data_IF_774468748931
#
_entry.id   IF_774468748931
#
_cell.length_a   1.000
_cell.length_b   1.000
_cell.length_c   1.000
_cell.angle_alpha   90.00
_cell.angle_beta   90.00
_cell.angle_gamma   90.00
#
_symmetry.space_group_name_H-M   'P 1'
#
loop_
_entity.id
_entity.type
_entity.pdbx_description
1 polymer ?
#
# COMPACT_ATOMS: atom_id res chain seq x y z
N UNK A 1 -17.43 32.18 29.23
CA UNK A 1 -16.96 31.40 30.98
C UNK A 1 -16.83 30.31 30.81
N UNK A 2 -15.70 29.46 30.62
CA UNK A 2 -14.70 29.27 31.52
C UNK A 2 -15.34 27.61 31.83
N UNK A 3 -14.48 26.43 32.04
CA UNK A 3 -13.05 25.89 31.95
C UNK A 3 -13.03 24.66 31.56
N UNK A 4 -11.99 24.29 31.26
CA UNK A 4 -11.27 22.63 31.25
C UNK A 4 -11.33 21.40 32.24
N UNK A 5 -11.44 20.73 31.96
CA UNK A 5 -10.91 19.43 32.44
C UNK A 5 -9.60 18.68 32.18
N UNK A 6 -8.58 18.89 32.38
CA UNK A 6 -7.31 18.04 32.37
C UNK A 6 -7.02 17.13 33.48
N UNK A 7 -6.08 16.51 33.34
CA UNK A 7 -5.59 15.87 34.57
C UNK A 7 -6.27 14.72 35.55
N UNK A 8 -5.75 13.35 35.06
CA UNK A 8 -5.25 12.66 35.95
C UNK A 8 -4.85 11.19 35.44
N UNK A 9 -3.50 10.95 35.19
CA UNK A 9 -2.29 9.49 35.11
C UNK A 9 -2.34 9.10 36.26
N UNK A 10 -2.35 8.41 36.97
CA UNK A 10 -1.29 7.39 37.69
C UNK A 10 -2.12 5.74 37.78
N UNK A 11 -0.73 4.73 37.59
CA UNK A 11 -0.01 3.66 38.33
C UNK A 11 -1.36 2.47 38.29
N UNK A 12 -0.88 1.46 37.69
CA UNK A 12 -0.28 -0.13 38.16
C UNK A 12 -1.26 -0.93 38.48
N UNK A 13 -1.41 -1.84 37.79
CA UNK A 13 -1.78 -3.40 38.16
C UNK A 13 -1.93 -4.32 37.04
N UNK A 14 -1.17 -5.23 36.58
CA UNK A 14 -1.65 -6.74 35.60
C UNK A 14 -2.61 -7.16 36.19
N UNK A 15 -3.72 -8.02 35.45
CA UNK A 15 -4.57 -9.16 36.16
C UNK A 15 -4.96 -9.49 35.07
N UNK A 16 -4.72 -10.49 34.53
CA UNK A 16 -5.48 -11.65 33.41
C UNK A 16 -6.51 -12.38 34.13
N UNK A 17 -7.92 -11.75 33.70
CA UNK A 17 -9.32 -12.52 33.27
C UNK A 17 -10.16 -11.10 33.35
N UNK A 18 -11.25 -12.02 32.24
CA UNK A 18 -12.42 -10.89 31.87
C UNK A 18 -12.70 -10.13 30.71
N UNK A 19 -12.54 -10.58 29.57
CA UNK A 19 -12.88 -9.66 28.04
C UNK A 19 -14.41 -9.84 28.27
N UNK A 20 -14.79 -10.35 28.36
CA UNK A 20 -16.38 -10.77 28.44
C UNK A 20 -17.14 -9.27 29.16
N UNK A 21 -16.98 -9.69 30.78
CA UNK A 21 -17.79 -8.78 31.54
C UNK A 21 -17.23 -7.09 31.32
N UNK A 22 -15.92 -6.95 30.33
CA UNK A 22 -15.99 -5.62 30.07
C UNK A 22 -16.57 -5.47 28.71
N UNK A 23 -16.93 -6.21 28.06
CA UNK A 23 -17.77 -6.16 26.69
C UNK A 23 -19.42 -6.07 27.11
N UNK A 24 -19.58 -6.71 28.09
CA UNK A 24 -21.21 -6.45 28.51
C UNK A 24 -21.59 -5.34 29.52
N UNK A 25 -20.46 -5.11 30.09
CA UNK A 25 -19.98 -3.25 30.73
C UNK A 25 -20.20 -2.04 29.91
N UNK A 26 -19.63 -2.43 28.96
CA UNK A 26 -19.65 -1.56 27.73
C UNK A 26 -21.16 -1.47 26.85
N UNK A 27 -21.65 -2.39 26.72
CA UNK A 27 -23.24 -2.66 26.55
C UNK A 27 -24.49 -1.88 27.48
N UNK A 28 -23.48 -1.97 28.68
CA UNK A 28 -25.20 -1.54 29.86
C UNK A 28 -24.73 0.17 30.43
N UNK A 29 -23.51 0.31 29.89
CA UNK A 29 -23.21 1.76 30.28
C UNK A 29 -23.22 3.00 29.06
N UNK A 30 -24.13 2.66 27.88
CA UNK A 30 -24.26 3.09 26.72
C UNK A 30 -25.42 3.29 26.65
N UNK A 31 -26.43 3.04 27.56
CA UNK A 31 -28.28 3.42 27.86
C UNK A 31 -28.53 4.50 28.93
N UNK A 32 -28.57 5.58 29.00
CA UNK A 32 -29.71 5.97 29.90
C UNK A 32 -30.39 6.85 28.71
N UNK A 33 -32.48 6.49 28.86
CA UNK A 33 -33.21 7.33 28.83
C UNK A 33 -32.96 8.18 27.22
N UNK A 34 -33.82 7.59 26.24
CA UNK A 34 -34.66 8.65 25.44
C UNK A 34 -35.96 7.70 25.06
N UNK A 35 -37.14 8.02 25.12
CA UNK A 35 -38.33 7.97 24.76
C UNK A 35 -38.47 8.18 23.43
N UNK A 36 -38.89 7.05 22.71
CA UNK A 36 -39.99 6.68 21.59
C UNK A 36 -39.66 8.20 20.48
N UNK A 37 -39.77 7.51 19.29
CA UNK A 37 -40.55 6.94 17.97
C UNK A 37 -39.13 7.62 17.18
N UNK A 38 -37.73 7.80 16.92
CA UNK A 38 -36.93 8.34 15.95
C UNK A 38 -35.74 7.17 16.08
N UNK A 39 -35.48 6.51 16.85
CA UNK A 39 -34.62 5.71 18.14
C UNK A 39 -33.64 4.39 17.32
N UNK A 40 -34.58 3.70 16.22
CA UNK A 40 -33.83 2.29 16.11
C UNK A 40 -33.40 2.23 14.64
N UNK A 41 -33.66 3.63 13.73
CA UNK A 41 -32.48 3.61 12.76
C UNK A 41 -30.91 4.27 13.42
N UNK A 42 -31.07 4.93 14.33
CA UNK A 42 -29.70 5.06 14.79
C UNK A 42 -28.91 4.47 15.39
N UNK A 43 -30.02 3.57 16.50
CA UNK A 43 -29.27 2.74 17.16
C UNK A 43 -28.73 1.16 16.37
N UNK A 44 -29.69 1.49 14.62
CA UNK A 44 -28.93 0.57 13.71
C UNK A 44 -27.46 0.40 13.37
N UNK A 45 -27.82 2.03 12.86
CA UNK A 45 -26.01 2.78 12.75
C UNK A 45 -25.30 2.31 13.22
N UNK A 46 -25.59 2.48 14.67
CA UNK A 46 -24.28 2.48 15.78
C UNK A 46 -23.59 0.73 15.78
N UNK A 47 -24.92 -0.12 15.81
CA UNK A 47 -24.56 -1.44 16.36
C UNK A 47 -23.28 -2.31 15.31
N UNK A 48 -24.10 -2.04 13.83
CA UNK A 48 -23.23 -2.29 12.81
C UNK A 48 -21.24 -2.45 12.39
N UNK A 49 -21.00 -1.52 12.98
CA UNK A 49 -19.52 -1.49 13.29
C UNK A 49 -19.12 -2.34 14.14
N UNK A 50 -19.76 -2.67 15.59
CA UNK A 50 -19.46 -3.03 16.13
C UNK A 50 -19.53 -4.35 16.29
N UNK A 51 -20.83 -5.04 15.80
CA UNK A 51 -21.16 -6.34 15.15
C UNK A 51 -19.54 -7.36 14.29
N UNK A 52 -19.42 -5.80 13.27
CA UNK A 52 -18.29 -6.85 12.03
C UNK A 52 -17.50 -6.84 12.91
N UNK A 53 -16.86 -5.30 13.97
CA UNK A 53 -15.55 -5.96 14.71
C UNK A 53 -15.44 -7.31 15.26
N UNK A 54 -16.44 -7.59 15.78
CA UNK A 54 -16.62 -9.02 16.90
C UNK A 54 -16.41 -10.25 15.81
N UNK A 55 -17.53 -10.28 14.64
CA UNK A 55 -17.48 -10.93 13.95
C UNK A 55 -16.10 -11.42 12.85
N UNK A 56 -15.00 -9.98 12.51
CA UNK A 56 -13.88 -10.38 12.06
C UNK A 56 -12.83 -10.94 13.03
N UNK A 57 -12.82 -10.18 14.24
CA UNK A 57 -12.17 -10.92 15.89
C UNK A 57 -12.65 -12.47 15.93
N UNK A 58 -13.57 -12.78 16.01
CA UNK A 58 -13.80 -13.71 15.95
C UNK A 58 -13.31 -14.91 14.79
N UNK A 59 -13.54 -14.82 13.76
CA UNK A 59 -12.96 -15.50 12.84
C UNK A 59 -11.78 -15.69 12.62
N UNK A 60 -11.24 -14.55 13.08
CA UNK A 60 -9.46 -14.59 12.94
C UNK A 60 -9.27 -15.39 14.52
N UNK A 61 -9.71 -15.40 15.28
CA UNK A 61 -9.51 -16.38 16.60
C UNK A 61 -9.31 -17.75 16.46
N UNK A 62 -10.51 -17.81 15.28
CA UNK A 62 -11.27 -19.24 15.19
C UNK A 62 -10.18 -19.96 14.29
N UNK A 63 -10.27 -19.11 13.15
CA UNK A 63 -9.17 -19.86 11.96
C UNK A 63 -7.50 -19.47 11.60
N UNK A 64 -7.08 -18.47 12.40
CA UNK A 64 -5.36 -17.77 12.61
C UNK A 64 -5.14 -18.07 13.46
N UNK A 65 -3.91 -18.99 13.66
CA UNK A 65 -3.10 -18.64 14.90
C UNK A 65 -2.42 -18.32 14.71
N UNK A 66 -1.67 -17.08 15.91
CA UNK A 66 -1.08 -16.10 16.15
C UNK A 66 -1.12 -14.82 15.53
N UNK A 67 -2.82 -14.66 15.30
CA UNK A 67 -3.11 -13.30 14.73
C UNK A 67 -2.49 -11.80 15.42
N UNK A 68 -1.95 -11.87 16.18
CA UNK A 68 -1.24 -11.24 17.25
C UNK A 68 0.23 -10.72 16.28
N UNK A 69 0.49 -11.31 15.82
CA UNK A 69 1.84 -10.98 14.71
C UNK A 69 1.46 -10.96 13.44
N UNK A 70 0.93 -9.88 12.66
CA UNK A 70 0.70 -9.84 11.75
C UNK A 70 1.74 -9.90 10.33
N UNK A 71 2.79 -9.44 11.21
CA UNK A 71 3.82 -9.59 9.90
C UNK A 71 4.72 -10.42 9.80
N UNK A 72 4.49 -11.36 10.34
CA UNK A 72 5.12 -13.06 9.93
C UNK A 72 4.55 -13.25 8.65
N UNK A 73 5.21 -13.94 7.47
CA UNK A 73 4.52 -14.19 6.14
C UNK A 73 3.73 -15.43 6.20
N UNK A 74 3.65 -16.16 7.41
CA UNK A 74 2.12 -17.20 7.81
C UNK A 74 1.42 -17.08 8.40
N UNK A 75 1.46 -16.15 9.32
CA UNK A 75 0.38 -15.23 9.57
C UNK A 75 -0.55 -14.54 8.45
N UNK A 76 0.35 -13.47 7.65
CA UNK A 76 -0.28 -13.47 6.59
C UNK A 76 -0.91 -13.91 5.41
N UNK A 77 -0.39 -15.11 5.17
CA UNK A 77 -1.06 -15.71 3.87
C UNK A 77 -2.35 -16.12 5.08
N UNK A 78 -2.04 -17.28 5.85
CA UNK A 78 -3.35 -17.71 6.67
C UNK A 78 -4.42 -16.32 6.50
N UNK A 79 -4.08 -15.16 6.85
CA UNK A 79 -5.24 -14.41 6.85
C UNK A 79 -6.05 -14.18 5.68
N UNK A 80 -5.04 -14.18 4.54
CA UNK A 80 -5.15 -14.30 3.11
C UNK A 80 -6.06 -15.50 2.54
N UNK A 81 -6.25 -16.23 3.24
CA UNK A 81 -6.51 -17.75 2.70
C UNK A 81 -8.23 -17.63 3.55
N UNK A 82 -8.13 -16.96 4.90
CA UNK A 82 -9.35 -17.02 5.27
C UNK A 82 -10.22 -15.78 4.35
N UNK A 83 -9.85 -14.67 4.25
CA UNK A 83 -10.61 -13.89 3.37
C UNK A 83 -11.07 -14.40 2.28
N UNK A 84 -10.22 -15.68 1.53
CA UNK A 84 -10.70 -16.01 0.21
C UNK A 84 -11.89 -16.98 0.36
N UNK A 85 -11.27 -17.64 1.67
CA UNK A 85 -12.48 -18.60 1.22
C UNK A 85 -13.98 -18.04 1.75
N UNK A 86 -13.75 -16.70 2.98
CA UNK A 86 -15.03 -16.17 3.30
C UNK A 86 -15.52 -15.37 2.22
N UNK A 87 -15.10 -15.22 1.18
CA UNK A 87 -15.60 -14.28 0.09
C UNK A 87 -16.43 -15.47 -0.55
N UNK A 88 -15.45 -16.47 -1.14
CA UNK A 88 -15.63 -17.60 -2.01
C UNK A 88 -17.38 -17.89 -1.51
N UNK A 89 -17.33 -18.39 -0.05
CA UNK A 89 -18.58 -18.83 0.88
C UNK A 89 -19.59 -17.99 0.60
N UNK A 90 -19.55 -16.66 1.07
CA UNK A 90 -20.82 -15.58 0.99
C UNK A 90 -20.69 -15.43 -0.73
N UNK A 91 -19.87 -14.98 -1.74
CA UNK A 91 -20.43 -14.88 -2.96
C UNK A 91 -21.02 -15.84 -3.56
N UNK A 92 -20.93 -17.36 -3.39
CA UNK A 92 -21.50 -18.31 -3.33
C UNK A 92 -23.09 -18.85 -2.92
N UNK A 93 -22.89 -18.16 -1.67
CA UNK A 93 -24.11 -18.24 -1.27
C UNK A 93 -24.91 -17.19 -1.63
N UNK A 94 -24.45 -15.93 -1.95
CA UNK A 94 -25.46 -14.78 -2.55
C UNK A 94 -25.92 -15.05 -4.04
N UNK A 95 -25.26 -15.97 -5.19
CA UNK A 95 -25.08 -16.33 -6.27
C UNK A 95 -26.34 -17.37 -6.09
N UNK A 96 -26.69 -18.40 -4.95
CA UNK A 96 -27.68 -19.58 -5.07
C UNK A 96 -28.99 -18.54 -4.52
N UNK A 97 -29.03 -17.89 -3.63
CA UNK A 97 -29.98 -17.03 -2.75
C UNK A 97 -30.69 -16.33 -4.14
N UNK A 98 -30.12 -15.48 -4.98
CA UNK A 98 -30.41 -14.79 -5.92
C UNK A 98 -31.08 -15.57 -7.16
N UNK A 99 -30.10 -16.64 -7.51
CA UNK A 99 -30.59 -17.27 -8.25
C UNK A 99 -31.96 -17.57 -8.31
N UNK A 100 -32.08 -18.51 -7.01
CA UNK A 100 -32.82 -18.89 -7.25
C UNK A 100 -34.66 -18.19 -7.05
N UNK A 101 -34.48 -16.71 -6.35
CA UNK A 101 -35.42 -16.08 -6.39
C UNK A 101 -35.26 -14.77 -7.73
N UNK A 102 -34.66 -15.08 -8.54
CA UNK A 102 -34.70 -14.68 -9.99
C UNK A 102 -35.47 -15.57 -10.38
N UNK A 103 -35.04 -17.04 -10.91
CA UNK A 103 -35.96 -18.13 -11.53
C UNK A 103 -37.45 -17.76 -10.99
N UNK A 104 -37.81 -17.87 -9.43
CA UNK A 104 -38.80 -18.13 -9.36
C UNK A 104 -39.74 -16.61 -9.52
N UNK A 105 -39.27 -15.77 -9.49
CA UNK A 105 -39.90 -14.18 -9.87
C UNK A 105 -39.63 -13.66 -11.01
N UNK A 106 -39.25 -14.78 -12.37
CA UNK A 106 -38.90 -13.81 -13.51
C UNK A 106 -38.24 -13.19 -13.97
N UNK A 107 -37.37 -12.49 -13.16
CA UNK A 107 -36.41 -10.82 -12.84
C UNK A 107 -35.37 -11.34 -13.51
N UNK A 108 -35.22 -11.16 -14.41
CA UNK A 108 -33.66 -11.38 -15.40
C UNK A 108 -32.85 -10.29 -14.55
N UNK A 109 -33.23 -9.23 -13.90
CA UNK A 109 -32.07 -8.44 -13.20
C UNK A 109 -31.54 -8.32 -11.75
N UNK A 110 -32.08 -9.94 -11.41
CA UNK A 110 -31.94 -10.81 -10.11
C UNK A 110 -30.73 -11.58 -10.56
N UNK A 111 -31.14 -11.89 -11.88
CA UNK A 111 -30.51 -13.17 -12.42
C UNK A 111 -29.01 -13.41 -13.04
N UNK A 112 -29.08 -11.79 -13.53
CA UNK A 112 -27.48 -11.08 -13.75
C UNK A 112 -26.57 -10.62 -12.74
N UNK A 113 -27.85 -10.05 -11.38
CA UNK A 113 -26.69 -9.97 -10.40
C UNK A 113 -25.98 -11.00 -9.34
N UNK A 114 -26.92 -12.14 -9.65
CA UNK A 114 -26.52 -13.41 -8.99
C UNK A 114 -25.57 -14.24 -10.41
N UNK A 115 -24.98 -13.56 -11.26
CA UNK A 115 -23.92 -14.11 -12.06
C UNK A 115 -23.15 -13.02 -11.72
N UNK A 116 -23.23 -11.95 -11.50
CA UNK A 116 -21.99 -10.90 -10.72
C UNK A 116 -21.73 -11.71 -9.89
N UNK A 117 -22.00 -12.25 -9.05
CA UNK A 117 -21.64 -12.68 -7.45
C UNK A 117 -20.54 -13.93 -7.69
N UNK A 118 -20.90 -15.11 -9.26
CA UNK A 118 -20.34 -15.69 -9.57
C UNK A 118 -19.09 -15.27 -9.94
N UNK A 119 -18.72 -14.36 -10.35
CA UNK A 119 -17.57 -13.47 -11.09
C UNK A 119 -16.70 -12.87 -9.68
N UNK A 120 -17.63 -12.64 -8.88
CA UNK A 120 -16.54 -12.37 -7.75
C UNK A 120 -16.50 -13.26 -6.62
N UNK A 121 -16.78 -14.30 -6.43
CA UNK A 121 -16.50 -16.02 -6.05
C UNK A 121 -15.05 -16.60 -7.04
N UNK A 122 -15.22 -15.99 -8.75
CA UNK A 122 -14.06 -16.37 -9.34
C UNK A 122 -13.16 -15.32 -8.52
N UNK A 123 -12.88 -14.13 -9.14
CA UNK A 123 -12.39 -13.31 -8.20
C UNK A 123 -11.38 -13.78 -6.36
N UNK A 124 -12.24 -13.78 -5.57
CA UNK A 124 -12.09 -14.39 -4.06
C UNK A 124 -10.98 -15.89 -4.45
N UNK A 125 -11.33 -16.86 -5.35
CA UNK A 125 -10.43 -17.68 -5.86
C UNK A 125 -8.97 -17.19 -6.43
N UNK A 126 -8.79 -16.01 -7.35
CA UNK A 126 -7.83 -15.97 -7.80
C UNK A 126 -6.86 -15.41 -6.66
N UNK A 127 -7.66 -14.35 -5.72
CA UNK A 127 -6.69 -13.83 -4.71
C UNK A 127 -6.05 -14.92 -3.90
N UNK A 128 -6.90 -15.96 -3.40
CA UNK A 128 -6.63 -16.86 -2.28
C UNK A 128 -5.38 -17.89 -3.67
N UNK A 129 -5.69 -18.38 -4.51
CA UNK A 129 -4.60 -19.08 -5.49
C UNK A 129 -3.15 -18.24 -5.13
N UNK A 130 -3.29 -16.61 -5.60
CA UNK A 130 -2.23 -15.72 -5.23
C UNK A 130 -1.40 -16.09 -4.49
N UNK A 131 -1.78 -15.77 -2.85
CA UNK A 131 -1.58 -15.69 -1.64
C UNK A 131 -0.74 -17.17 -1.41
N UNK A 132 -1.33 -18.73 -2.03
CA UNK A 132 -0.72 -19.86 -1.59
C UNK A 132 0.38 -19.93 -2.78
N UNK A 133 0.41 -19.29 -3.74
CA UNK A 133 1.76 -19.45 -4.69
C UNK A 133 2.34 -18.55 -3.89
N UNK A 134 2.39 -17.23 -3.58
CA UNK A 134 3.62 -16.05 -2.91
C UNK A 134 4.34 -16.96 -1.38
N UNK A 135 3.21 -17.88 -1.06
CA UNK A 135 4.00 -18.64 -0.06
C UNK A 135 5.33 -19.67 -0.76
N UNK A 136 5.22 -20.54 -2.11
CA UNK A 136 6.68 -20.54 -2.28
C UNK A 136 7.82 -20.22 -2.02
N UNK A 137 8.62 -21.23 -1.78
CA UNK A 137 10.22 -20.60 -1.34
C UNK A 137 10.90 -20.63 -2.62
N UNK A 138 12.02 -19.36 -2.54
CA UNK A 138 12.54 -19.90 -3.23
C UNK A 138 13.21 -21.04 -4.02
N UNK A 139 13.38 -20.68 -5.36
CA UNK A 139 13.68 -21.94 -6.12
C UNK A 139 14.79 -21.64 -7.50
N UNK A 140 15.09 -22.43 -8.59
CA UNK A 140 16.59 -22.28 -9.36
C UNK A 140 15.94 -20.96 -10.14
N UNK A 141 14.57 -21.28 -10.44
CA UNK A 141 13.93 -19.80 -11.35
C UNK A 141 13.58 -18.68 -10.87
N UNK A 142 12.96 -19.01 -9.66
CA UNK A 142 12.85 -17.81 -9.05
C UNK A 142 13.77 -17.93 -7.18
N UNK A 143 14.78 -17.34 -7.68
CA UNK A 143 16.12 -17.42 -6.12
C UNK A 143 15.38 -15.85 -5.34
N UNK A 144 14.60 -15.27 -5.46
CA UNK A 144 14.09 -14.34 -4.88
C UNK A 144 12.68 -14.77 -4.18
N UNK A 145 12.47 -15.51 -4.32
CA UNK A 145 10.99 -16.25 -3.94
C UNK A 145 9.71 -16.06 -4.83
N UNK A 146 8.40 -15.99 -4.53
CA UNK A 146 7.53 -16.10 -5.29
C UNK A 146 6.54 -15.02 -4.74
N UNK A 147 6.78 -14.66 -3.63
CA UNK A 147 5.84 -13.11 -2.97
C UNK A 147 5.10 -12.27 -3.67
N UNK A 148 6.09 -12.01 -4.92
CA UNK A 148 5.17 -11.18 -5.93
C UNK A 148 3.90 -11.94 -6.81
N UNK A 149 3.59 -13.34 -6.34
CA UNK A 149 2.52 -13.40 -7.19
C UNK A 149 1.15 -12.98 -6.19
N UNK A 150 1.22 -11.85 -5.04
CA UNK A 150 0.03 -11.70 -4.14
C UNK A 150 0.18 -9.97 -4.97
N UNK A 151 0.85 -9.96 -5.47
CA UNK A 151 0.45 -8.32 -6.94
C UNK A 151 0.13 -8.99 -8.00
N UNK A 152 0.57 -9.82 -8.39
CA UNK A 152 0.00 -10.26 -9.66
C UNK A 152 -1.99 -10.51 -9.69
N UNK A 153 -2.12 -11.32 -8.61
CA UNK A 153 -3.26 -11.43 -8.10
C UNK A 153 -4.05 -10.31 -8.02
N UNK A 154 -3.64 -9.32 -7.32
CA UNK A 154 -4.23 -7.67 -7.18
C UNK A 154 -4.85 -7.60 -8.39
N UNK A 155 -3.42 -7.83 -9.20
CA UNK A 155 -3.58 -6.80 -10.84
C UNK A 155 -4.63 -7.81 -11.62
N UNK A 156 -4.59 -9.18 -11.39
CA UNK A 156 -5.87 -9.56 -12.18
C UNK A 156 -7.25 -9.52 -11.69
N UNK A 157 -7.48 -9.68 -10.44
CA UNK A 157 -8.59 -8.80 -9.63
C UNK A 157 -8.63 -7.40 -9.95
N UNK A 158 -7.78 -6.52 -10.41
CA UNK A 158 -8.52 -4.81 -10.79
C UNK A 158 -8.65 -5.39 -12.66
N UNK A 159 -8.43 -6.12 -13.40
CA UNK A 159 -8.74 -6.71 -14.66
C UNK A 159 -9.59 -7.05 -14.68
N UNK A 160 -10.19 -8.06 -13.85
CA UNK A 160 -11.69 -8.19 -13.46
C UNK A 160 -12.46 -7.19 -13.34
N UNK A 161 -12.65 -6.51 -12.07
CA UNK A 161 -13.29 -5.52 -11.87
C UNK A 161 -13.39 -4.34 -13.41
N UNK A 162 -12.70 -4.10 -14.11
CA UNK A 162 -12.71 -3.26 -15.18
C UNK A 162 -13.56 -3.98 -16.42
N UNK A 163 -12.90 -5.23 -16.83
CA UNK A 163 -14.09 -5.99 -17.80
C UNK A 163 -15.76 -5.79 -16.82
N UNK A 164 -15.97 -6.01 -15.74
CA UNK A 164 -17.57 -5.80 -15.07
C UNK A 164 -17.72 -4.34 -15.37
N UNK A 165 -16.86 -3.61 -15.09
CA UNK A 165 -17.24 -1.94 -14.82
C UNK A 165 -17.72 -1.78 -16.67
N UNK A 166 -17.00 -2.25 -17.55
CA UNK A 166 -17.14 -1.85 -18.94
C UNK A 166 -18.46 -2.54 -19.32
N UNK A 167 -18.85 -4.47 -18.97
CA UNK A 167 -20.45 -4.74 -19.39
C UNK A 167 -20.78 -3.47 -18.81
N UNK A 168 -20.98 -3.34 -17.49
CA UNK A 168 -21.77 -2.48 -16.92
C UNK A 168 -22.35 -1.17 -17.53
N UNK A 169 -21.33 -0.73 -18.17
CA UNK A 169 -21.09 0.95 -18.42
C UNK A 169 -21.80 0.45 -20.26
N UNK A 170 -21.69 -0.79 -21.06
CA UNK A 170 -22.63 -1.01 -22.04
C UNK A 170 -23.72 -1.30 -21.74
N UNK A 171 -23.99 -2.47 -20.29
CA UNK A 171 -25.70 -2.58 -20.79
C UNK A 171 -26.42 -1.42 -20.22
N UNK A 172 -25.75 -0.42 -19.64
CA UNK A 172 -26.18 1.14 -18.85
C UNK A 172 -26.81 1.60 -20.28
N UNK A 173 -26.22 1.82 -21.36
CA UNK A 173 -26.17 2.25 -22.54
C UNK A 173 -27.19 1.84 -23.50
N UNK A 174 -26.98 0.77 -23.02
CA UNK A 174 -28.48 -0.13 -23.90
C UNK A 174 -29.59 0.40 -23.43
N UNK A 175 -29.88 0.11 -22.34
CA UNK A 175 -30.79 0.59 -21.26
C UNK A 175 -31.44 2.31 -21.05
N UNK A 176 -30.44 3.27 -21.93
CA UNK A 176 -30.53 4.73 -21.97
C UNK A 176 -31.71 4.47 -23.36
N UNK A 177 -30.97 3.84 -24.37
CA UNK A 177 -31.34 4.13 -25.24
C UNK A 177 -32.79 2.85 -25.69
N UNK A 178 -32.83 2.03 -24.86
CA UNK A 178 -33.82 1.07 -25.30
C UNK A 178 -34.51 0.99 -23.36
N UNK A 179 -35.16 1.92 -22.88
CA UNK A 179 -35.82 1.71 -21.70
C UNK A 179 -36.97 0.63 -21.40
N UNK A 180 -36.49 -0.19 -20.66
CA UNK A 180 -37.11 -1.19 -19.88
C UNK A 180 -38.04 -0.68 -18.83
N UNK A 181 -39.20 -1.18 -18.46
CA UNK A 181 -39.48 -1.05 -17.26
C UNK A 181 -39.12 -2.42 -16.18
N UNK A 182 -38.62 -1.91 -14.74
CA UNK A 182 -37.95 -2.18 -14.10
C UNK A 182 -39.35 -3.03 -13.10
N UNK A 183 -39.71 -4.60 -12.77
CA UNK A 183 -40.39 -4.86 -11.90
C UNK A 183 -40.37 -4.47 -10.52
N UNK A 184 -41.44 -4.01 -9.55
CA UNK A 184 -41.19 -3.93 -8.26
C UNK A 184 -41.66 -4.71 -7.59
N UNK A 185 -41.00 -5.57 -6.80
CA UNK A 185 -41.54 -6.73 -5.71
C UNK A 185 -41.01 -6.68 -4.83
N UNK A 186 -41.73 -7.27 -3.58
CA UNK A 186 -41.21 -7.03 -2.27
C UNK A 186 -40.04 -8.36 -1.62
N UNK A 187 -39.96 -9.15 -2.56
CA UNK A 187 -39.10 -10.15 -2.89
C UNK A 187 -37.57 -10.38 -3.32
N UNK A 188 -37.44 -9.02 -4.39
CA UNK A 188 -36.49 -8.12 -4.66
C UNK A 188 -35.74 -7.40 -4.06
N UNK A 189 -36.62 -6.33 -3.41
CA UNK A 189 -36.03 -5.31 -2.13
C UNK A 189 -35.22 -6.38 -0.84
N UNK A 190 -35.71 -7.53 -0.78
CA UNK A 190 -35.65 -8.05 0.57
C UNK A 190 -34.21 -8.56 0.28
N UNK A 191 -33.83 -9.38 -0.99
CA UNK A 191 -32.62 -9.69 -1.48
C UNK A 191 -31.73 -8.90 -1.75
N UNK A 192 -31.89 -7.62 -2.26
CA UNK A 192 -31.33 -6.62 -3.00
C UNK A 192 -30.33 -5.93 -1.25
N UNK A 193 -31.48 -5.78 -0.41
CA UNK A 193 -30.88 -5.21 1.18
C UNK A 193 -29.88 -6.07 1.43
N UNK A 194 -30.58 -7.52 1.55
CA UNK A 194 -29.77 -8.36 2.22
C UNK A 194 -28.52 -8.35 1.61
N UNK A 195 -28.42 -8.40 0.25
CA UNK A 195 -26.93 -8.23 -0.50
C UNK A 195 -26.15 -7.37 -0.41
N UNK A 196 -26.85 -6.30 0.00
CA UNK A 196 -26.12 -4.56 0.22
C UNK A 196 -25.28 -4.78 1.52
N UNK A 197 -25.81 -5.46 2.68
CA UNK A 197 -25.85 -5.96 4.05
C UNK A 197 -24.35 -6.85 3.75
N UNK A 198 -24.67 -7.91 3.51
CA UNK A 198 -23.52 -9.11 3.16
C UNK A 198 -22.46 -8.36 2.22
N UNK A 199 -22.47 -7.96 1.64
CA UNK A 199 -21.07 -7.10 0.28
C UNK A 199 -20.38 -5.63 1.42
N UNK A 200 -21.37 -5.29 2.17
CA UNK A 200 -20.85 -3.99 2.69
C UNK A 200 -19.89 -4.57 4.23
N UNK A 201 -20.50 -5.18 4.97
CA UNK A 201 -19.87 -6.36 5.92
C UNK A 201 -18.40 -6.80 4.92
N UNK A 202 -18.41 -7.34 4.00
CA UNK A 202 -17.57 -8.45 3.48
C UNK A 202 -16.51 -7.00 2.86
N UNK A 203 -16.62 -6.01 2.74
CA UNK A 203 -16.00 -4.46 2.30
C UNK A 203 -15.15 -4.33 3.68
N UNK A 204 -15.93 -4.37 4.53
CA UNK A 204 -15.24 -4.18 5.98
C UNK A 204 -14.07 -4.87 6.38
N UNK A 205 -14.43 -5.91 6.33
CA UNK A 205 -13.96 -7.20 6.76
C UNK A 205 -12.53 -7.36 5.70
N UNK A 206 -12.82 -7.47 4.91
CA UNK A 206 -11.67 -7.22 3.80
C UNK A 206 -10.74 -6.13 3.99
N UNK A 207 -11.00 -5.27 3.95
CA UNK A 207 -10.35 -3.84 4.54
C UNK A 207 -9.67 -3.79 5.86
N UNK A 208 -10.13 -4.27 6.67
CA UNK A 208 -9.75 -4.51 8.22
C UNK A 208 -8.57 -5.34 8.15
N UNK A 209 -8.76 -6.79 7.44
CA UNK A 209 -7.78 -7.87 6.65
C UNK A 209 -6.38 -7.39 6.34
N UNK A 210 -6.55 -6.51 5.02
CA UNK A 210 -5.37 -5.74 4.03
C UNK A 210 -5.12 -4.78 4.80
N UNK A 211 -5.54 -4.10 5.58
CA UNK A 211 -4.69 -2.95 6.23
C UNK A 211 -4.04 -3.77 7.34
N UNK A 212 -4.43 -4.53 8.15
CA UNK A 212 -3.63 -5.44 9.00
C UNK A 212 -2.15 -6.24 8.79
N UNK A 213 -2.35 -6.87 7.57
CA UNK A 213 -1.07 -7.75 7.03
C UNK A 213 -0.83 -6.91 5.88
N UNK A 214 -0.81 -5.52 5.64
CA UNK A 214 -0.57 -4.64 4.78
C UNK A 214 -0.69 -5.30 3.17
N UNK A 215 -1.83 -5.69 2.98
CA UNK A 215 -2.36 -6.42 1.48
C UNK A 215 -3.09 -5.92 0.30
N UNK A 216 -2.13 -5.50 -0.46
CA UNK A 216 -2.88 -5.02 -1.76
C UNK A 216 -3.85 -6.02 -2.30
N UNK A 217 -4.15 -7.07 -2.81
CA UNK A 217 -4.77 -8.03 -2.85
C UNK A 217 -5.86 -7.83 -2.01
N UNK A 218 -5.76 -7.93 -0.82
CA UNK A 218 -7.15 -7.57 0.15
C UNK A 218 -7.59 -6.80 0.04
N UNK A 219 -6.76 -5.45 -0.09
CA UNK A 219 -7.32 -4.30 0.10
C UNK A 219 -8.24 -4.15 -1.71
N UNK A 220 -7.82 -4.69 -2.58
CA UNK A 220 -8.09 -4.81 -4.20
C UNK A 220 -9.71 -5.50 -3.96
N UNK A 221 -9.42 -7.07 -2.96
CA UNK A 221 -11.22 -7.78 -2.97
C UNK A 221 -12.07 -6.75 -2.13
N UNK A 222 -11.65 -5.99 -1.05
CA UNK A 222 -12.64 -4.98 -0.48
C UNK A 222 -12.97 -4.22 -1.19
N UNK A 223 -11.73 -3.39 -2.29
CA UNK A 223 -12.66 -2.41 -3.23
C UNK A 223 -13.42 -3.15 -4.17
N UNK A 224 -13.56 -4.15 -4.93
CA UNK A 224 -14.56 -4.74 -4.96
C UNK A 224 -15.53 -4.67 -4.67
N UNK A 225 -15.47 -5.41 -3.28
CA UNK A 225 -17.25 -5.53 -2.41
C UNK A 225 -17.50 -4.29 -2.08
N UNK A 226 -17.05 -3.13 -2.34
CA UNK A 226 -17.55 -1.46 -1.77
C UNK A 226 -18.17 -1.22 -3.16
N UNK A 227 -17.69 -1.63 -4.40
CA UNK A 227 -18.05 -0.94 -5.86
C UNK A 227 -19.39 -1.89 -5.80
N UNK A 228 -19.56 -3.28 -5.60
CA UNK A 228 -20.74 -4.24 -5.88
C UNK A 228 -22.01 -3.40 -4.69
N UNK A 229 -21.51 -2.89 -3.15
CA UNK A 229 -22.31 -2.06 -2.06
C UNK A 229 -22.62 -1.06 -3.54
N UNK A 230 -22.08 -0.18 -4.02
CA UNK A 230 -22.61 0.87 -4.53
C UNK A 230 -23.66 0.85 -5.77
N UNK A 231 -22.93 -0.20 -6.27
CA UNK A 231 -24.00 -0.30 -7.81
C UNK A 231 -25.24 -0.65 -7.52
N UNK A 232 -25.23 -2.05 -6.46
CA UNK A 232 -26.47 -2.64 -5.83
C UNK A 232 -27.73 -1.47 -5.08
N UNK A 233 -26.89 -0.56 -4.39
CA UNK A 233 -27.63 0.48 -3.80
C UNK A 233 -28.16 1.10 -4.39
N UNK A 234 -27.13 1.73 -5.78
CA UNK A 234 -27.88 2.51 -6.95
C UNK A 234 -28.63 1.84 -7.61
N UNK A 235 -29.00 0.96 -8.03
CA UNK A 235 -29.82 -0.17 -8.86
C UNK A 235 -31.67 -0.31 -7.55
N UNK A 236 -31.09 -0.39 -6.33
CA UNK A 236 -32.42 -0.01 -5.27
C UNK A 236 -32.67 1.22 -5.33
N UNK A 237 -32.10 2.37 -5.11
CA UNK A 237 -32.77 3.87 -5.94
C UNK A 237 -32.86 3.97 -6.89
N UNK A 238 -32.47 3.97 -7.85
CA UNK A 238 -33.36 3.52 -9.16
C UNK A 238 -34.78 3.04 -9.25
N UNK A 239 -34.92 1.81 -8.65
CA UNK A 239 -36.13 0.42 -8.78
C UNK A 239 -37.04 1.75 -7.87
N UNK A 240 -36.57 2.07 -6.56
CA UNK A 240 -37.42 2.92 -5.86
C UNK A 240 -38.19 4.64 -6.83
N UNK A 241 -36.96 5.08 -6.95
CA UNK A 241 -37.58 6.45 -7.88
C UNK A 241 -38.12 6.09 -8.63
N UNK A 242 -37.64 5.30 -10.11
CA UNK A 242 -38.20 5.15 -10.82
C UNK A 242 -39.68 4.13 -10.68
N UNK A 243 -40.20 3.72 -9.69
CA UNK A 243 -41.70 3.46 -9.28
C UNK A 243 -42.46 4.42 -8.49
N UNK A 244 -41.88 5.07 -7.95
CA UNK A 244 -42.75 6.21 -7.25
C UNK A 244 -42.88 7.45 -8.24
N UNK A 245 -41.76 7.74 -8.63
CA UNK A 245 -42.11 8.84 -9.90
C UNK A 245 -42.31 8.66 -11.27
N UNK A 246 -42.53 7.15 -11.73
CA UNK A 246 -42.37 6.82 -13.25
C UNK A 246 -41.84 7.54 -14.05
N UNK A 247 -40.15 7.30 -13.23
CA UNK A 247 -39.06 7.93 -14.00
C UNK A 247 -38.75 6.64 -14.33
N UNK A 248 -37.65 6.80 -15.86
CA UNK A 248 -36.60 5.71 -16.20
C UNK A 248 -35.24 6.41 -16.27
N UNK A 249 -34.68 6.34 -14.85
CA UNK A 249 -33.62 6.30 -14.63
C UNK A 249 -32.36 5.56 -14.49
N UNK A 250 -32.90 4.35 -14.45
CA UNK A 250 -32.10 3.27 -13.98
C UNK A 250 -30.83 3.34 -14.87
N UNK A 251 -31.00 3.24 -16.30
CA UNK A 251 -30.01 4.01 -17.25
C UNK A 251 -28.76 4.47 -17.08
N UNK A 252 -28.82 5.79 -16.34
CA UNK A 252 -28.01 6.93 -16.11
C UNK A 252 -27.45 6.65 -14.95
N UNK A 253 -28.10 6.20 -13.89
CA UNK A 253 -27.44 5.42 -12.72
C UNK A 253 -26.54 4.28 -12.68
N UNK A 254 -26.85 3.29 -13.45
CA UNK A 254 -26.23 2.52 -14.08
C UNK A 254 -25.01 2.96 -14.50
N UNK A 255 -24.41 3.90 -15.60
CA UNK A 255 -23.52 4.28 -16.21
C UNK A 255 -22.51 5.46 -15.56
N UNK A 256 -23.17 6.10 -14.59
CA UNK A 256 -22.67 7.03 -13.59
C UNK A 256 -22.00 5.26 -12.52
N UNK A 257 -22.43 4.61 -12.39
CA UNK A 257 -21.68 3.46 -11.42
C UNK A 257 -20.64 2.73 -12.23
N UNK A 258 -21.16 2.51 -13.39
CA UNK A 258 -19.84 1.73 -14.15
C UNK A 258 -18.71 3.29 -14.49
N UNK A 259 -18.99 4.21 -14.44
CA UNK A 259 -17.67 5.14 -14.44
C UNK A 259 -17.02 4.89 -12.96
N UNK A 260 -17.49 5.02 -12.55
CA UNK A 260 -17.26 4.74 -10.67
C UNK A 260 -16.31 3.64 -10.70
N UNK A 261 -16.71 2.17 -10.88
CA UNK A 261 -16.15 0.87 -10.45
C UNK A 261 -14.67 1.47 -12.10
N UNK A 262 -15.23 2.08 -13.49
CA UNK A 262 -13.82 1.90 -13.92
C UNK A 262 -13.27 2.50 -13.59
N UNK A 263 -13.20 3.80 -13.01
CA UNK A 263 -11.95 4.98 -12.40
C UNK A 263 -11.54 4.08 -10.72
N UNK A 264 -12.33 3.31 -10.35
CA UNK A 264 -11.58 2.59 -8.78
C UNK A 264 -10.72 1.26 -9.76
N UNK A 265 -11.02 0.32 -10.53
CA UNK A 265 -10.28 -0.38 -11.37
C UNK A 265 -8.70 0.01 -11.76
N UNK A 266 -8.63 0.91 -12.79
CA UNK A 266 -7.77 1.81 -12.99
C UNK A 266 -6.43 2.33 -12.33
N UNK A 267 -7.21 2.62 -10.63
CA UNK A 267 -6.29 3.09 -9.42
C UNK A 267 -6.05 1.99 -9.06
N UNK A 268 -7.05 0.76 -8.92
CA UNK A 268 -6.27 -0.42 -7.85
C UNK A 268 -4.79 -0.83 -9.69
N UNK A 269 -5.02 -1.10 -10.67
CA UNK A 269 -4.57 -0.84 -11.56
C UNK A 269 -2.81 -0.70 -11.29
N UNK A 270 -2.88 0.55 -11.34
CA UNK A 270 -1.76 1.42 -10.86
C UNK A 270 -0.89 0.82 -9.75
N UNK A 271 -1.83 1.26 -8.68
CA UNK A 271 -1.46 0.76 -6.92
C UNK A 271 -0.55 -0.80 -7.20
N UNK A 272 -1.36 -1.54 -8.20
CA UNK A 272 -0.69 -2.83 -7.89
C UNK A 272 0.51 -3.27 -9.05
N UNK A 273 0.64 -2.38 -10.01
CA UNK A 273 1.18 -2.33 -10.81
C UNK A 273 2.99 -1.26 -10.21
N UNK A 274 2.95 -0.56 -9.70
CA UNK A 274 3.60 0.40 -9.16
C UNK A 274 4.72 -0.51 -8.55
N UNK A 275 4.67 -1.79 -7.31
CA UNK A 275 5.87 -2.05 -6.83
C UNK A 275 6.42 -3.36 -7.72
N UNK A 276 5.73 -3.56 -8.82
CA UNK A 276 6.27 -4.43 -9.88
C UNK A 276 7.37 -3.73 -10.56
N UNK A 277 7.53 -2.56 -11.05
CA UNK A 277 7.90 -1.64 -11.42
C UNK A 277 9.48 -1.13 -11.05
N UNK A 278 9.43 -1.55 -9.14
CA UNK A 278 10.03 -0.85 -8.56
C UNK A 278 9.70 0.59 -8.07
N UNK A 279 8.70 0.56 -7.11
CA UNK A 279 8.38 1.67 -6.22
C UNK A 279 9.78 1.92 -5.17
N UNK A 280 9.87 3.31 -4.96
CA UNK A 280 10.51 3.33 -3.79
C UNK A 280 10.65 3.37 -2.42
N UNK A 281 11.06 2.80 -1.55
CA UNK A 281 10.68 2.36 -0.29
C UNK A 281 10.64 3.03 0.44
N UNK A 282 9.22 3.32 1.35
CA UNK A 282 8.57 4.08 2.20
C UNK A 282 9.32 4.85 3.52
N UNK A 283 9.84 6.10 2.79
CA UNK A 283 10.40 7.20 3.97
C UNK A 283 10.51 6.64 4.97
N UNK A 284 9.86 6.00 5.99
CA UNK A 284 10.25 5.49 7.53
C UNK A 284 10.85 3.88 7.00
N UNK A 285 11.17 2.91 6.23
CA UNK A 285 12.05 1.87 5.99
C UNK A 285 13.61 2.90 5.77
N UNK A 286 13.57 3.72 4.91
CA UNK A 286 14.67 4.44 4.52
C UNK A 286 15.49 5.12 5.74
N UNK A 287 14.34 6.07 6.62
CA UNK A 287 15.04 6.26 7.81
C UNK A 287 15.23 5.46 8.54
N UNK A 288 14.53 4.15 8.80
CA UNK A 288 15.18 3.42 10.04
C UNK A 288 16.46 2.29 9.47
N UNK A 289 16.84 2.56 7.94
CA UNK A 289 18.07 1.87 8.05
C UNK A 289 18.99 2.97 8.03
N UNK A 290 18.61 4.26 7.33
CA UNK A 290 20.33 5.32 7.65
C UNK A 290 20.14 5.42 9.37
N UNK A 291 19.24 5.56 10.11
CA UNK A 291 19.21 5.58 11.40
C UNK A 291 20.12 4.21 12.07
N UNK A 292 19.93 3.17 11.56
CA UNK A 292 20.79 2.01 12.25
C UNK A 292 22.14 2.33 11.76
N UNK A 293 22.50 2.94 10.04
CA UNK A 293 24.18 2.44 9.88
C UNK A 293 24.47 3.79 10.32
N UNK A 294 23.71 5.39 10.63
CA UNK A 294 24.47 6.50 11.51
C UNK A 294 24.54 6.21 12.76
N UNK A 295 24.12 5.25 13.35
CA UNK A 295 24.54 4.87 14.61
C UNK A 295 25.50 3.96 14.78
N UNK A 296 26.30 3.76 14.10
CA UNK A 296 27.82 3.18 14.00
C UNK A 296 29.03 4.73 13.63
N UNK A 297 29.74 5.05 15.02
CA UNK A 297 30.48 5.94 14.82
C UNK A 297 31.46 5.87 13.83
N UNK A 298 32.02 5.04 13.56
CA UNK A 298 32.93 4.44 12.56
C UNK A 298 32.48 5.15 11.00
N UNK A 299 30.80 5.00 10.77
CA UNK A 299 30.56 5.36 9.23
C UNK A 299 30.29 6.84 9.36
N UNK A 300 31.09 7.39 8.89
CA UNK A 300 31.63 9.09 8.13
C UNK A 300 30.36 9.55 7.41
N UNK A 301 29.69 8.89 6.07
CA UNK A 301 28.42 9.31 5.66
C UNK A 301 27.99 7.97 5.13
N UNK A 302 27.46 8.51 4.09
CA UNK A 302 26.32 6.87 3.25
C UNK A 302 25.53 7.60 2.40
N UNK A 303 25.89 6.92 0.55
CA UNK A 303 24.98 7.36 -0.08
C UNK A 303 24.28 6.31 -0.79
N UNK A 304 23.84 6.16 -1.72
CA UNK A 304 23.14 5.41 -3.06
C UNK A 304 22.16 4.19 -2.23
N UNK A 305 21.31 4.64 -1.25
CA UNK A 305 20.47 3.55 -1.23
C UNK A 305 19.30 3.27 -1.71
N UNK A 306 19.49 2.22 -2.61
CA UNK A 306 18.48 1.54 -3.33
C UNK A 306 17.94 0.18 -2.65
N UNK A 307 16.58 0.47 -2.54
CA UNK A 307 15.43 -0.69 -2.08
C UNK A 307 14.57 -1.62 -3.30
N UNK A 308 14.90 -2.95 -3.21
CA UNK A 308 14.07 -3.30 -4.07
C UNK A 308 13.10 -4.31 -3.15
N UNK A 309 11.56 -4.32 -3.38
CA UNK A 309 10.94 -4.83 -3.15
C UNK A 309 10.41 -6.03 -3.98
N UNK A 310 10.79 -7.23 -3.78
CA UNK A 310 10.28 -8.41 -4.42
C UNK A 310 9.17 -9.18 -3.33
N UNK A 311 7.87 -8.48 -3.23
CA UNK A 311 6.68 -8.64 -2.33
C UNK A 311 7.19 -8.52 -1.13
N UNK A 312 5.95 -9.05 -0.26
CA UNK A 312 6.05 -8.57 1.13
C UNK A 312 6.18 -9.73 2.14
N UNK A 313 7.67 -9.32 2.65
CA UNK A 313 8.16 -9.47 3.22
C UNK A 313 9.70 -9.91 2.76
N UNK A 314 9.77 -9.61 1.58
CA UNK A 314 11.30 -10.03 0.77
C UNK A 314 11.78 -8.79 0.09
N UNK A 315 12.76 -8.01 0.99
CA UNK A 315 13.07 -6.59 0.32
C UNK A 315 14.57 -7.44 -0.16
N UNK A 316 15.23 -6.70 -0.63
CA UNK A 316 16.82 -6.47 -0.65
C UNK A 316 17.09 -4.82 -0.69
N UNK A 317 18.19 -4.15 -0.32
CA UNK A 317 18.78 -3.14 -0.09
C UNK A 317 20.28 -3.40 -0.51
N UNK A 318 20.74 -2.06 -1.06
CA UNK A 318 22.19 -1.66 -1.45
C UNK A 318 22.42 -0.38 -0.52
N UNK A 319 23.40 0.10 -0.11
CA UNK A 319 23.69 0.96 0.14
C UNK A 319 25.18 1.11 0.37
N UNK A 320 26.06 2.61 -0.28
CA UNK A 320 27.35 2.83 0.19
C UNK A 320 27.50 3.46 1.72
N UNK A 321 28.56 3.08 2.46
CA UNK A 321 28.94 3.75 3.65
C UNK A 321 30.50 4.01 3.73
N UNK A 322 30.56 5.29 3.46
CA UNK A 322 32.13 5.79 3.99
C UNK A 322 32.93 5.96 5.10
N UNK A 323 34.11 5.34 4.88
CA UNK A 323 34.34 5.08 6.01
C UNK A 323 36.09 5.47 6.15
N UNK A 324 36.87 5.98 6.64
CA UNK A 324 38.20 6.17 7.08
C UNK A 324 39.33 4.99 5.92
N UNK A 325 39.73 5.67 4.90
CA UNK A 325 40.94 4.78 4.60
C UNK A 325 42.15 4.18 5.76
N UNK A 326 41.85 4.73 6.53
CA UNK A 326 43.38 4.15 7.45
C UNK A 326 42.68 3.28 7.99
N UNK A 327 41.43 2.96 8.34
CA UNK A 327 40.70 1.93 9.12
C UNK A 327 41.09 0.48 8.60
N UNK A 328 41.41 -0.83 9.31
CA UNK A 328 41.54 -1.63 9.22
C UNK A 328 40.64 -2.50 8.71
N UNK A 329 40.90 -3.09 7.17
CA UNK A 329 39.71 -3.46 6.50
C UNK A 329 38.84 -4.98 7.35
N UNK A 330 39.75 -5.33 8.21
CA UNK A 330 38.83 -6.72 8.69
C UNK A 330 38.05 -6.42 9.55
N UNK A 331 38.23 -4.80 10.10
CA UNK A 331 37.48 -4.44 11.32
C UNK A 331 36.02 -3.74 11.05
N UNK A 332 36.65 -3.04 9.35
CA UNK A 332 35.40 -2.58 8.83
C UNK A 332 34.35 -3.73 7.98
N UNK A 333 34.98 -4.24 7.97
CA UNK A 333 34.41 -5.98 7.44
C UNK A 333 33.38 -6.53 8.60
N UNK A 334 33.83 -6.66 9.42
CA UNK A 334 32.92 -6.81 11.00
C UNK A 334 32.08 -5.73 11.07
N UNK A 335 32.60 -4.41 11.64
CA UNK A 335 31.33 -3.84 11.17
C UNK A 335 30.25 -3.59 10.83
N UNK A 336 30.62 -3.99 9.26
CA UNK A 336 29.53 -4.33 8.19
C UNK A 336 28.67 -5.20 8.24
N UNK A 337 29.13 -6.46 8.39
CA UNK A 337 28.22 -7.72 8.92
C UNK A 337 27.44 -7.59 9.85
N UNK A 338 27.95 -6.52 10.89
CA UNK A 338 27.33 -6.48 12.33
C UNK A 338 25.97 -5.81 11.72
N UNK A 339 26.07 -4.43 11.06
CA UNK A 339 24.73 -3.51 10.56
C UNK A 339 23.90 -4.70 9.81
N UNK A 340 24.99 -5.47 8.42
CA UNK A 340 23.56 -6.11 7.72
C UNK A 340 22.60 -7.21 8.24
N UNK A 341 23.41 -8.03 9.23
CA UNK A 341 22.77 -8.87 9.83
C UNK A 341 21.55 -8.21 11.15
N UNK A 342 21.92 -6.69 11.70
CA UNK A 342 21.11 -6.01 12.47
C UNK A 342 19.94 -5.27 11.29
N UNK A 343 20.42 -5.03 10.76
CA UNK A 343 18.81 -4.32 9.83
C UNK A 343 17.98 -5.93 9.33
N UNK A 344 18.45 -6.95 8.54
CA UNK A 344 17.82 -8.19 8.66
C UNK A 344 16.88 -8.58 9.79
N UNK A 345 17.64 -8.28 10.89
CA UNK A 345 16.75 -8.54 12.40
C UNK A 345 15.51 -7.88 12.50
N UNK A 346 16.20 -6.75 12.26
CA UNK A 346 15.36 -5.31 12.90
C UNK A 346 13.95 -4.87 12.22
N UNK A 347 14.32 -5.19 10.55
CA UNK A 347 13.40 -4.64 9.23
C UNK A 347 13.40 -6.00 8.34
N UNK A 348 13.76 -6.81 8.46
CA UNK A 348 13.40 -7.99 7.36
C UNK A 348 13.64 -7.47 6.14
N UNK A 349 15.04 -6.55 5.91
CA UNK A 349 15.71 -6.36 4.41
C UNK A 349 17.15 -6.96 4.86
N UNK A 350 17.52 -7.64 3.36
CA UNK A 350 18.79 -8.26 3.38
C UNK A 350 19.45 -6.83 2.76
N UNK A 351 19.61 -6.01 3.85
CA UNK A 351 21.28 -5.31 3.34
C UNK A 351 22.56 -5.36 2.64
N UNK A 352 22.83 -4.90 1.95
CA UNK A 352 24.42 -5.22 1.44
C UNK A 352 25.21 -3.29 1.42
N UNK A 353 26.28 -3.71 2.61
CA UNK A 353 26.79 -2.17 2.38
C UNK A 353 28.02 -2.30 1.60
N UNK A 354 28.15 -1.50 0.61
CA UNK A 354 29.61 -1.21 0.18
C UNK A 354 30.51 -0.35 0.68
N UNK A 355 31.52 -0.50 0.64
CA UNK A 355 32.87 -0.11 1.66
C UNK A 355 33.25 1.15 0.91
N UNK A 356 32.80 2.01 0.85
CA UNK A 356 33.96 3.44 0.46
C UNK A 356 34.59 3.72 1.17
N UNK A 357 36.24 3.42 1.02
CA UNK A 357 37.70 4.33 1.86
C UNK A 357 37.67 5.84 1.73
N UNK A 358 37.23 6.72 2.36
CA UNK A 358 37.59 8.35 2.20
C UNK A 358 38.74 8.52 3.01
N UNK A 359 39.15 9.70 2.49
CA UNK A 359 40.44 10.07 2.82
C UNK A 359 40.11 11.36 4.16
N UNK A 360 40.39 11.08 5.10
CA UNK A 360 40.17 12.07 6.09
C UNK A 360 41.59 12.86 6.70
N UNK A 361 41.55 14.23 7.65
CA UNK A 361 42.07 14.83 8.14
C UNK A 361 43.44 15.94 6.65
N UNK A 362 42.74 15.56 5.47
CA UNK A 362 43.77 16.31 3.97
C UNK A 362 42.87 17.55 4.37
N UNK A 363 43.25 18.67 4.80
CA UNK A 363 42.50 20.04 4.69
C UNK A 363 42.18 20.79 3.27
N UNK A 364 43.24 20.30 1.86
CA UNK A 364 43.09 20.83 0.84
C UNK A 364 42.14 20.02 -0.25
N UNK A 365 42.08 18.75 0.56
CA UNK A 365 40.32 18.12 -0.01
C UNK A 365 39.31 18.38 0.60
N UNK A 366 39.28 18.11 2.01
CA UNK A 366 38.43 19.51 2.62
C UNK A 366 37.88 20.57 2.03
N UNK A 367 38.41 21.69 2.00
CA UNK A 367 38.64 22.80 1.88
C UNK A 367 37.67 22.64 0.28
N UNK A 368 38.54 22.19 -0.83
CA UNK A 368 37.56 21.49 -2.42
C UNK A 368 36.48 21.23 -2.45
N UNK A 369 36.19 19.92 -1.28
CA UNK A 369 34.90 19.42 -1.62
C UNK A 369 34.15 20.28 -1.16
N UNK A 370 34.05 21.59 0.02
CA UNK A 370 33.70 22.40 0.18
C UNK A 370 33.09 23.79 -0.72
N UNK A 371 33.99 24.05 -1.44
CA UNK A 371 34.06 25.52 -2.72
C UNK A 371 33.85 24.46 -3.59
N UNK A 372 33.22 23.18 -4.01
CA UNK A 372 32.76 22.64 -5.09
C UNK A 372 31.23 22.39 -4.99
N UNK A 373 30.42 22.08 -3.38
CA UNK A 373 29.11 21.94 -2.73
C UNK A 373 28.67 23.30 -2.83
N UNK A 374 29.33 24.61 -2.34
CA UNK A 374 29.11 25.78 -2.29
C UNK A 374 28.70 26.35 -3.61
N UNK A 375 29.45 26.17 -4.87
CA UNK A 375 28.89 26.19 -6.39
C UNK A 375 27.84 25.91 -6.66
N UNK A 376 27.88 24.54 -6.63
CA UNK A 376 26.71 23.47 -7.14
C UNK A 376 25.54 24.17 -6.61
N UNK A 377 25.79 24.11 -4.99
CA UNK A 377 24.40 24.97 -4.50
C UNK A 377 23.78 26.46 -4.95
N UNK A 378 25.09 26.99 -4.57
CA UNK A 378 24.37 28.43 -5.97
C UNK A 378 23.68 28.13 -7.01
N UNK A 379 23.78 27.20 -7.66
CA UNK A 379 22.56 27.26 -8.89
C UNK A 379 21.56 26.21 -8.52
N UNK A 380 21.50 25.40 -7.43
CA UNK A 380 20.52 24.53 -6.62
C UNK A 380 20.75 24.02 -5.76
N UNK A 381 19.93 24.65 -4.43
CA UNK A 381 20.43 24.10 -2.82
C UNK A 381 20.34 22.68 -2.81
N UNK A 382 19.50 22.10 -3.71
CA UNK A 382 18.93 20.43 -3.49
C UNK A 382 20.15 19.41 -3.99
N UNK A 383 21.21 20.05 -4.94
CA UNK A 383 22.52 19.42 -5.25
C UNK A 383 23.77 19.16 -4.16
N UNK A 384 23.29 17.38 -3.73
CA UNK A 384 24.54 17.08 -3.23
C UNK A 384 25.36 16.42 -3.96
N UNK A 385 26.92 15.94 -3.08
CA UNK A 385 28.11 15.29 -3.92
C UNK A 385 28.40 14.64 -2.86
N UNK A 386 29.25 13.08 -3.26
CA UNK A 386 29.73 12.45 -2.79
C UNK A 386 30.45 11.40 -3.81
N UNK A 387 31.58 10.56 -2.88
CA UNK A 387 32.67 9.98 -3.19
C UNK A 387 33.84 11.35 -3.79
N UNK A 388 34.25 12.21 -3.46
CA UNK A 388 34.93 12.91 -3.59
C UNK A 388 36.29 12.93 -3.36
N UNK A 389 37.29 12.87 -4.57
CA UNK A 389 38.42 12.00 -4.68
C UNK A 389 39.59 13.58 -5.18
N UNK A 390 40.25 13.92 -5.04
CA UNK A 390 41.06 15.03 -5.58
C UNK A 390 42.67 14.05 -6.08
N UNK A 391 42.96 13.97 -7.71
CA UNK A 391 44.09 13.38 -7.89
C UNK A 391 44.86 14.09 -8.65
N UNK A 392 45.87 14.57 -8.19
CA UNK A 392 46.81 15.50 -9.00
C UNK A 392 47.65 14.94 -10.29
N UNK A 393 47.84 16.20 -11.30
CA UNK A 393 48.17 15.51 -12.59
C UNK A 393 49.15 16.66 -12.75
N UNK A 394 50.05 16.36 -13.68
CA UNK A 394 51.34 17.79 -14.26
C UNK A 394 50.99 18.74 -14.75
N UNK A 395 50.69 19.66 -13.88
CA UNK A 395 50.03 21.00 -14.20
C UNK A 395 48.54 21.22 -13.56
N UNK A 396 48.24 20.11 -13.16
CA UNK A 396 46.43 20.37 -13.06
C UNK A 396 46.09 19.05 -11.98
N UNK A 397 44.79 19.53 -11.75
CA UNK A 397 44.43 18.41 -10.37
C UNK A 397 43.10 17.43 -10.67
N UNK A 398 42.85 16.82 -11.03
CA UNK A 398 41.48 16.10 -11.09
C UNK A 398 40.29 16.25 -10.00
N UNK A 399 39.16 16.78 -10.12
CA UNK A 399 38.47 16.49 -8.84
C UNK A 399 37.13 15.73 -9.55
N UNK A 400 37.44 14.69 -9.01
CA UNK A 400 36.45 13.55 -9.18
C UNK A 400 35.19 13.15 -7.98
N UNK A 401 33.82 13.09 -8.52
CA UNK A 401 33.05 12.84 -8.00
C UNK A 401 31.86 12.58 -8.16
N UNK A 402 30.65 12.30 -7.18
CA UNK A 402 29.15 11.82 -8.13
C UNK A 402 28.28 12.98 -7.71
N UNK A 403 27.65 13.50 -8.23
CA UNK A 403 26.73 14.54 -8.23
C UNK A 403 25.45 13.97 -8.26
N UNK A 404 24.88 14.23 -7.10
CA UNK A 404 23.02 13.67 -6.91
C UNK A 404 22.30 15.03 -7.07
N UNK A 405 21.91 14.73 -8.56
CA UNK A 405 20.41 16.07 -8.76
C UNK A 405 19.33 15.55 -8.67
N UNK A 406 18.20 16.69 -8.52
CA UNK A 406 17.16 16.07 -8.54
C UNK A 406 16.04 16.22 -10.03
N UNK A 407 15.21 14.83 -9.94
CA UNK A 407 14.68 14.31 -11.57
C UNK A 407 14.68 15.37 -12.26
N UNK A 408 14.24 16.79 -11.93
CA UNK A 408 13.79 17.76 -12.57
C UNK A 408 15.33 18.76 -13.17
N UNK A 409 16.48 18.27 -12.52
CA UNK A 409 17.27 19.07 -13.36
C UNK A 409 17.98 17.84 -13.85
N UNK A 410 18.09 16.76 -13.93
CA UNK A 410 18.58 15.72 -14.88
C UNK A 410 18.67 15.71 -16.07
N UNK A 411 17.98 16.79 -16.89
CA UNK A 411 17.68 17.05 -18.40
C UNK A 411 18.85 18.33 -18.17
N UNK A 412 19.45 18.85 -17.31
CA UNK A 412 20.27 19.91 -17.37
C UNK A 412 21.53 19.67 -16.90
N UNK A 413 21.64 18.78 -16.56
CA UNK A 413 23.60 17.64 -15.66
C UNK A 413 24.54 18.74 -16.48
N UNK A 414 24.39 18.84 -18.10
CA UNK A 414 25.44 19.17 -19.12
C UNK A 414 25.79 20.77 -18.38
N UNK A 415 24.53 21.75 -18.50
CA UNK A 415 24.29 22.77 -18.12
C UNK A 415 25.26 23.37 -16.67
N UNK A 416 25.02 22.37 -15.78
CA UNK A 416 25.17 22.66 -14.42
C UNK A 416 26.73 22.57 -14.37
N UNK A 417 27.11 21.27 -14.75
CA UNK A 417 28.40 20.79 -15.24
C UNK A 417 29.58 21.80 -16.03
N UNK A 418 29.42 22.41 -17.09
CA UNK A 418 29.69 23.89 -17.66
C UNK A 418 30.00 24.28 -16.62
N UNK A 419 29.07 25.27 -16.29
CA UNK A 419 28.80 26.35 -15.56
C UNK A 419 30.07 25.92 -14.09
N UNK A 420 29.72 24.87 -13.12
CA UNK A 420 30.64 24.61 -12.28
C UNK A 420 32.10 24.43 -12.70
N UNK A 421 32.64 24.37 -13.84
CA UNK A 421 34.13 24.00 -14.66
C UNK A 421 34.28 25.48 -15.35
N UNK A 422 33.50 26.52 -15.22
CA UNK A 422 33.44 27.71 -15.41
C UNK A 422 33.83 28.71 -14.29
N UNK A 423 33.51 28.03 -12.89
CA UNK A 423 33.11 29.11 -11.51
C UNK A 423 34.91 28.67 -11.31
N UNK A 424 34.88 27.36 -11.40
CA UNK A 424 36.11 27.04 -10.59
C UNK A 424 37.77 27.06 -11.21
N UNK A 425 37.70 27.65 -12.63
CA UNK A 425 38.19 28.76 -13.53
C UNK A 425 38.68 29.85 -13.03
N UNK A 426 37.34 30.52 -12.77
CA UNK A 426 37.69 31.76 -12.34
C UNK A 426 38.13 32.05 -10.45
N UNK A 427 38.21 31.00 -9.95
CA UNK A 427 38.74 30.58 -8.33
C UNK A 427 40.57 31.06 -8.89
N UNK A 428 41.38 31.31 -9.58
CA UNK A 428 42.72 31.29 -10.27
C UNK A 428 43.80 30.84 -9.38
N UNK A 429 43.18 29.81 -8.48
CA UNK A 429 43.97 28.77 -7.38
C UNK A 429 44.56 27.80 -8.05
N UNK A 430 44.67 27.60 -9.37
CA UNK A 430 45.00 26.38 -10.20
C UNK A 430 44.23 25.82 -11.18
N UNK A 431 45.04 25.07 -12.22
CA UNK A 431 43.91 24.53 -13.30
C UNK A 431 43.24 23.11 -12.51
N UNK A 432 41.76 22.85 -12.76
CA UNK A 432 40.89 22.23 -12.12
C UNK A 432 40.10 21.47 -13.07
N UNK A 433 40.08 20.19 -13.18
CA UNK A 433 39.03 19.86 -14.32
C UNK A 433 38.06 19.01 -13.74
N UNK A 434 37.12 18.68 -13.66
CA UNK A 434 35.91 17.79 -13.18
C UNK A 434 35.75 16.53 -14.32
N UNK A 435 35.79 15.40 -12.96
CA UNK A 435 35.21 13.97 -13.62
C UNK A 435 34.25 13.95 -12.53
N UNK A 436 32.43 14.17 -13.70
CA UNK A 436 31.04 13.55 -12.27
C UNK A 436 30.90 12.66 -13.35
N UNK A 437 30.39 12.05 -12.40
CA UNK A 437 29.25 10.41 -12.58
C UNK A 437 27.97 11.80 -12.10
N UNK A 438 26.66 11.59 -12.67
CA UNK A 438 25.31 12.05 -12.51
C UNK A 438 23.85 11.07 -11.83
N UNK A 439 23.95 10.81 -10.46
CA UNK A 439 23.14 10.53 -9.80
C UNK A 439 21.69 10.78 -9.68
N UNK A 440 20.66 10.56 -9.40
CA UNK A 440 19.68 10.71 -9.15
C UNK A 440 19.25 11.07 -7.35
N UNK A 441 18.85 12.23 -6.81
CA UNK A 441 19.30 12.46 -5.47
C UNK A 441 17.98 11.57 -4.66
N UNK A 442 17.61 10.61 -4.97
CA UNK A 442 15.99 9.84 -4.87
C UNK A 442 16.59 9.03 -3.48
N UNK A 443 18.02 8.52 -4.27
CA UNK A 443 18.92 7.62 -3.66
C UNK A 443 19.50 7.95 -2.25
N UNK A 444 19.93 9.36 -2.17
CA UNK A 444 20.40 10.41 -1.10
C UNK A 444 19.95 10.89 0.10
#
# INVERSE_FOLDING_TARGET
>A
MTLPYSFLCFAGGYCPHNNISRVLAKLQFAAPNVLASDGDLCYTIQTIPVLEEIMTKLLLRLFVKGHKTPDRPEVRSRVGMLSGAVGIVCNALLCVLKLIVGVLSGSVAITADAMNNLSDAASSIVTLVGFRLAQQPADEDHPYGHARYEYLSGLAVAGMILVIGFELGKTSVEKILNPTDVLFSVPVCIVLVGSILVKLWLFLFNRYLGKMVNSQALLATAADSRNDTVSTLAVLVALIVGTVFHLRIDGIMGLAVAAFILYSGVNMAKETISPLLGENASPQLRQQIVELVNACPEVLGYHDLMVHDYGPGQRFASMHVEMDQQADPLVCHELIDNLERACLRSYNVHLVLHYDPVVTGDAQLDRMRTVVLELLQQQDARITIHDFRMVQGKGHTNLIFDMALPADLMGKHKAIKAKLDADLQNLNEGTYYTVVTFDLATFN
#
